data_IF_374605641132
#
_entry.id   IF_374605641132
#
_cell.length_a   1.000
_cell.length_b   1.000
_cell.length_c   1.000
_cell.angle_alpha   90.00
_cell.angle_beta   90.00
_cell.angle_gamma   90.00
#
_symmetry.space_group_name_H-M   'P 1'
#
loop_
_entity.id
_entity.type
_entity.pdbx_description
1 polymer ?
#
# COMPACT_ATOMS: atom_id res chain seq x y z
N UNK A 1 4.86 5.31 24.32
CA UNK A 1 3.93 5.02 23.43
C UNK A 1 4.53 4.67 22.35
N UNK A 2 3.72 3.02 22.11
CA UNK A 2 3.89 2.16 21.18
C UNK A 2 3.94 2.81 19.71
N UNK A 3 5.12 3.03 19.21
CA UNK A 3 5.25 3.30 18.08
C UNK A 3 5.21 1.57 17.24
N UNK A 4 3.91 1.24 16.79
CA UNK A 4 3.88 0.62 15.42
C UNK A 4 4.71 1.33 14.29
N UNK A 5 6.12 0.54 14.28
CA UNK A 5 7.20 1.05 13.71
C UNK A 5 6.89 1.00 12.27
N UNK A 6 5.75 1.32 11.25
CA UNK A 6 5.48 1.36 10.21
C UNK A 6 6.98 2.31 9.59
N UNK A 7 7.93 1.05 8.69
CA UNK A 7 9.26 1.64 8.17
C UNK A 7 8.99 2.88 7.18
N UNK A 8 10.32 3.19 7.27
CA UNK A 8 9.87 4.54 6.17
C UNK A 8 9.93 4.74 4.67
N UNK A 9 8.52 5.60 4.51
CA UNK A 9 7.81 5.68 3.19
C UNK A 9 8.40 6.08 2.15
N UNK A 10 9.04 5.12 1.42
CA UNK A 10 9.76 5.33 -0.09
C UNK A 10 8.72 5.69 -1.20
N UNK A 11 8.76 6.88 -2.06
CA UNK A 11 8.07 7.50 -2.70
C UNK A 11 8.75 6.89 -4.50
N UNK A 12 8.13 6.52 -4.94
CA UNK A 12 8.52 5.93 -6.68
C UNK A 12 7.67 6.49 -7.41
N UNK A 13 8.57 7.89 -8.10
CA UNK A 13 8.26 8.89 -8.79
C UNK A 13 7.50 7.90 -10.05
N UNK A 14 6.16 8.05 -10.47
CA UNK A 14 5.92 7.85 -12.00
C UNK A 14 6.79 8.76 -13.20
N UNK A 15 7.25 8.13 -13.53
CA UNK A 15 7.95 8.37 -15.09
C UNK A 15 7.12 7.64 -16.25
N UNK A 16 7.42 8.89 -17.45
CA UNK A 16 6.92 8.70 -18.65
C UNK A 16 5.34 8.67 -18.67
N UNK A 17 4.67 8.21 -19.16
CA UNK A 17 3.50 7.92 -19.38
C UNK A 17 2.65 7.85 -17.76
N UNK A 18 3.04 7.51 -16.40
CA UNK A 18 2.66 7.87 -15.37
C UNK A 18 3.26 8.81 -14.45
N UNK A 19 3.44 10.11 -15.56
CA UNK A 19 3.82 10.94 -14.67
C UNK A 19 3.13 11.44 -13.57
N UNK A 20 3.42 12.00 -12.67
CA UNK A 20 2.09 11.92 -11.53
C UNK A 20 1.09 11.40 -10.77
N UNK A 21 1.90 9.91 -11.65
CA UNK A 21 1.02 8.45 -10.89
C UNK A 21 1.70 7.87 -9.82
N UNK A 22 2.34 8.75 -8.79
CA UNK A 22 3.54 8.07 -7.73
C UNK A 22 2.67 7.71 -6.86
N UNK A 23 3.71 6.02 -6.73
CA UNK A 23 3.60 5.08 -5.54
C UNK A 23 4.47 5.26 -4.28
N UNK A 24 3.70 4.90 -3.49
CA UNK A 24 4.22 4.98 -2.16
C UNK A 24 4.46 3.50 -1.54
N UNK A 25 6.07 3.30 -1.21
CA UNK A 25 6.13 1.67 -0.83
C UNK A 25 6.66 1.47 0.83
N UNK A 26 6.02 0.95 1.80
CA UNK A 26 6.03 1.16 3.28
C UNK A 26 6.04 -0.12 3.60
N UNK A 27 6.87 -0.32 4.43
CA UNK A 27 6.72 -1.50 5.65
C UNK A 27 5.70 -1.20 6.53
N UNK A 28 5.50 -2.08 6.58
CA UNK A 28 3.77 -2.42 7.92
C UNK A 28 4.06 -3.12 9.00
N UNK A 29 4.06 -2.72 9.65
CA UNK A 29 4.12 -4.06 11.26
C UNK A 29 2.96 -5.00 10.90
N UNK A 30 3.54 -6.19 10.72
CA UNK A 30 2.50 -7.17 10.82
C UNK A 30 1.54 -7.47 11.98
N UNK A 31 2.05 -6.79 13.33
CA UNK A 31 0.94 -6.95 14.09
C UNK A 31 -0.15 -5.46 14.80
N UNK A 32 0.33 -4.56 13.74
CA UNK A 32 -0.82 -3.40 13.68
C UNK A 32 -1.97 -4.26 13.35
N UNK A 33 -2.95 -3.34 13.46
CA UNK A 33 -4.58 -3.81 13.14
C UNK A 33 -4.76 -2.81 11.66
N UNK A 34 -5.44 -4.08 10.84
CA UNK A 34 -5.22 -3.63 9.57
C UNK A 34 -6.22 -2.69 9.21
N UNK A 35 -6.76 -1.81 9.97
CA UNK A 35 -7.59 -0.69 10.00
C UNK A 35 -6.31 0.52 9.61
N UNK A 36 -5.54 0.54 10.64
CA UNK A 36 -4.70 1.30 10.96
C UNK A 36 -3.58 1.52 9.54
N UNK A 37 -3.69 0.62 8.40
CA UNK A 37 -2.96 0.54 7.44
C UNK A 37 -3.87 1.86 6.21
N UNK A 38 -5.15 1.76 6.79
CA UNK A 38 -5.92 2.51 5.92
C UNK A 38 -5.59 4.48 6.34
N UNK A 39 -5.39 4.61 7.22
CA UNK A 39 -5.36 5.96 8.06
C UNK A 39 -3.52 6.17 8.15
N UNK A 40 -2.80 5.32 7.89
CA UNK A 40 -1.50 5.46 7.02
C UNK A 40 -1.78 5.89 5.94
N UNK A 41 -2.24 5.35 5.31
CA UNK A 41 -2.29 5.58 3.37
C UNK A 41 -3.04 6.87 3.71
N UNK A 42 -4.37 7.32 3.85
CA UNK A 42 -4.52 8.68 3.76
C UNK A 42 -3.68 9.92 4.62
N UNK A 43 -3.19 9.78 5.75
CA UNK A 43 -2.07 10.36 5.98
C UNK A 43 -0.75 10.61 5.48
N UNK A 44 -0.06 9.18 4.57
CA UNK A 44 0.57 9.65 3.57
C UNK A 44 0.35 10.48 1.67
N UNK A 45 -0.99 10.07 1.67
CA UNK A 45 -1.17 10.39 0.34
C UNK A 45 -1.90 11.89 0.32
N UNK A 46 -2.02 12.66 1.50
CA UNK A 46 -2.55 13.44 1.78
C UNK A 46 -3.35 14.29 0.71
N UNK A 47 -2.71 15.46 0.34
CA UNK A 47 -3.89 16.32 -0.90
C UNK A 47 -3.48 15.54 -2.12
N UNK A 48 -2.78 14.82 -2.68
CA UNK A 48 -2.63 14.77 -4.03
C UNK A 48 -3.59 13.85 -4.63
N UNK A 49 -3.88 13.90 -5.82
CA UNK A 49 -5.40 13.49 -6.69
C UNK A 49 -5.13 12.19 -6.34
N UNK A 50 -3.94 11.80 -7.33
CA UNK A 50 -3.57 9.99 -7.08
C UNK A 50 -2.91 10.21 -6.30
N UNK A 51 -2.72 8.88 -5.71
CA UNK A 51 -1.79 8.48 -4.42
C UNK A 51 -2.24 7.00 -4.39
N UNK A 52 -1.03 6.17 -4.63
CA UNK A 52 -0.87 4.60 -4.88
C UNK A 52 -0.32 4.50 -3.56
N UNK A 53 -0.65 3.40 -2.80
CA UNK A 53 0.19 2.72 -1.53
C UNK A 53 0.42 1.19 -1.76
N UNK A 54 1.11 0.94 -1.42
CA UNK A 54 1.44 -0.38 -1.27
C UNK A 54 2.15 -0.55 -0.57
N UNK A 55 2.07 -1.63 0.83
CA UNK A 55 2.71 -2.32 2.06
C UNK A 55 2.66 -3.42 2.16
N UNK A 56 3.82 -3.97 2.61
CA UNK A 56 4.54 -5.11 2.79
C UNK A 56 4.63 -5.46 4.50
N UNK A 57 4.27 -6.58 5.38
CA UNK A 57 4.34 -7.00 6.39
C UNK A 57 5.92 -7.64 6.13
N UNK A 58 6.11 -8.37 5.84
CA UNK A 58 7.46 -9.06 5.55
C UNK A 58 8.67 -8.31 4.76
N UNK A 59 9.33 -7.75 5.61
CA UNK A 59 10.45 -6.61 5.15
C UNK A 59 11.64 -7.49 4.24
N UNK A 60 11.80 -8.66 3.99
CA UNK A 60 12.29 -9.32 3.33
C UNK A 60 11.81 -9.65 1.38
N UNK A 61 10.38 -9.21 1.71
CA UNK A 61 9.88 -9.27 0.03
C UNK A 61 9.10 -7.83 0.25
N UNK A 62 9.68 -6.50 0.90
CA UNK A 62 9.46 -5.48 0.56
C UNK A 62 10.36 -5.09 -0.41
N UNK A 63 9.88 -3.93 -1.26
CA UNK A 63 11.01 -3.66 -2.67
C UNK A 63 11.95 -3.17 -2.33
N UNK A 64 13.48 -3.02 -2.88
CA UNK A 64 14.40 -1.91 -2.22
C UNK A 64 14.65 -1.32 -3.00
N UNK A 65 14.37 -1.48 -4.21
CA UNK A 65 13.86 -0.02 -5.50
C UNK A 65 12.84 0.42 -6.13
N UNK A 66 13.06 1.16 -7.47
CA UNK A 66 11.48 1.56 -8.00
C UNK A 66 10.87 0.38 -8.96
N UNK A 67 11.63 -0.84 -9.07
CA UNK A 67 10.98 -1.84 -10.13
C UNK A 67 11.04 -3.28 -8.55
N UNK A 68 9.80 -3.80 -8.82
CA UNK A 68 9.31 -4.13 -8.19
C UNK A 68 8.63 -6.06 -8.44
N UNK A 69 9.52 -6.83 -8.22
CA UNK A 69 9.30 -8.52 -9.32
C UNK A 69 7.71 -8.46 -8.89
N UNK A 70 6.66 -9.40 -9.90
CA UNK A 70 5.73 -10.25 -9.61
C UNK A 70 5.74 -11.27 -8.00
N UNK A 71 6.87 -11.95 -7.68
CA UNK A 71 6.60 -12.16 -6.06
C UNK A 71 6.47 -10.99 -5.26
N UNK A 72 7.26 -10.02 -5.32
CA UNK A 72 7.27 -9.00 -4.24
C UNK A 72 6.14 -8.58 -4.42
N UNK A 73 5.35 -8.07 -5.60
CA UNK A 73 4.10 -7.76 -6.11
C UNK A 73 2.43 -8.12 -4.96
N UNK A 74 3.01 -9.72 -5.71
CA UNK A 74 2.07 -10.95 -5.26
C UNK A 74 2.18 -11.30 -3.25
N UNK A 75 3.33 -10.45 -2.37
CA UNK A 75 3.39 -10.74 -1.43
C UNK A 75 2.64 -9.74 -0.85
N UNK A 76 1.88 -8.76 -1.24
CA UNK A 76 1.85 -7.51 -1.05
C UNK A 76 0.97 -7.61 0.32
N UNK A 77 0.83 -6.93 1.76
CA UNK A 77 -0.43 -7.30 2.33
C UNK A 77 -1.14 -6.45 2.74
N UNK A 78 -0.71 -4.75 2.13
CA UNK A 78 -1.85 -3.45 1.57
C UNK A 78 -1.35 -3.01 0.47
N UNK A 79 -3.00 -2.82 0.07
CA UNK A 79 -2.65 -1.70 -0.97
C UNK A 79 -4.06 -0.73 -1.31
N UNK A 80 -3.87 0.20 -1.36
CA UNK A 80 -4.82 1.72 -1.30
C UNK A 80 -3.93 2.43 -2.61
N UNK A 81 -5.25 2.68 -3.53
CA UNK A 81 -4.72 3.30 -4.51
C UNK A 81 -6.89 4.34 -4.16
N UNK A 82 -6.03 6.04 -4.58
CA UNK A 82 -6.97 6.60 -4.77
C UNK A 82 -6.75 7.70 -5.61
N UNK A 83 -7.70 7.23 -7.02
CA UNK A 83 -7.81 8.59 -7.91
C UNK A 83 -8.97 9.31 -8.57
N UNK A 84 -8.97 10.70 -7.87
CA UNK A 84 -9.95 11.26 -8.06
C UNK A 84 -10.57 11.43 -9.25
N UNK A 85 -9.62 11.86 -10.29
CA UNK A 85 -10.26 11.97 -11.93
C UNK A 85 -10.88 10.66 -12.21
N UNK A 86 -10.77 9.14 -11.87
CA UNK A 86 -11.45 8.26 -11.89
C UNK A 86 -12.51 7.85 -10.99
N UNK A 87 -12.90 9.23 -10.06
CA UNK A 87 -13.95 8.28 -8.67
C UNK A 87 -13.41 7.36 -8.12
N UNK A 88 -12.07 6.95 -8.27
CA UNK A 88 -12.06 5.93 -7.37
C UNK A 88 -11.10 5.57 -6.47
N UNK A 89 -11.54 5.06 -5.54
CA UNK A 89 -10.70 4.94 -4.04
C UNK A 89 -10.92 3.50 -3.45
N UNK A 90 -9.98 2.42 -3.26
CA UNK A 90 -10.02 1.46 -2.82
C UNK A 90 -8.77 1.35 -1.78
N UNK A 91 -8.91 0.70 -0.53
CA UNK A 91 -8.30 -0.34 0.70
C UNK A 91 -8.76 -1.60 0.14
N UNK A 92 -7.23 -2.91 -0.05
CA UNK A 92 -7.26 -3.98 -0.75
C UNK A 92 -6.11 -4.08 1.02
N UNK A 93 -6.55 -5.54 1.23
CA UNK A 93 -5.76 -6.00 1.85
C UNK A 93 -5.44 -7.89 1.93
N UNK A 94 -4.57 -8.48 1.85
CA UNK A 94 -4.31 -9.67 1.79
C UNK A 94 -5.33 -10.78 2.45
N UNK A 95 -5.72 -10.96 2.25
CA UNK A 95 -7.59 -11.62 2.96
C UNK A 95 -6.42 -12.83 3.67
N UNK A 96 -5.29 -13.72 2.69
CA UNK A 96 -5.00 -14.89 4.16
C UNK A 96 -4.09 -14.28 4.54
N UNK A 97 -3.11 -13.24 4.92
CA UNK A 97 -2.76 -12.24 6.51
C UNK A 97 -3.62 -12.13 7.34
N UNK A 98 -4.59 -11.24 6.79
CA UNK A 98 -5.36 -10.23 7.09
C UNK A 98 -7.56 -10.59 7.21
N UNK A 99 -7.79 -11.84 7.49
CA UNK A 99 -8.56 -12.28 7.06
C UNK A 99 -9.81 -10.85 7.35
N UNK A 100 -11.13 -11.01 6.05
CA UNK A 100 -12.08 -9.95 5.98
C UNK A 100 -13.50 -10.78 5.97
N UNK A 101 -14.41 -9.85 6.36
CA UNK A 101 -15.83 -10.84 5.78
C UNK A 101 -16.45 -10.34 4.67
N UNK A 102 -15.64 -8.68 4.32
CA UNK A 102 -16.02 -8.80 2.77
C UNK A 102 -15.05 -8.95 1.72
N UNK A 103 -15.07 -10.00 1.06
CA UNK A 103 -14.27 -9.99 -0.23
C UNK A 103 -13.98 -9.46 -1.28
N UNK A 104 -14.83 -7.79 -0.94
CA UNK A 104 -14.44 -7.30 -1.80
C UNK A 104 -13.20 -6.21 -1.41
N UNK A 105 -13.18 -6.37 -0.43
CA UNK A 105 -11.36 -5.48 0.60
C UNK A 105 -10.11 -6.52 0.33
N UNK A 106 -10.55 -7.75 -0.29
CA UNK A 106 -9.23 -8.93 -0.48
C UNK A 106 -8.84 -8.23 -1.92
N UNK A 107 -7.41 -8.55 -1.63
CA UNK A 107 -6.91 -8.69 -3.06
C UNK A 107 -6.80 -9.33 -4.14
N UNK A 108 -7.14 -9.18 -5.09
CA UNK A 108 -7.22 -10.23 -6.26
C UNK A 108 -5.82 -10.81 -6.78
N UNK A 109 -5.60 -11.93 -6.85
CA UNK A 109 -4.73 -12.77 -6.46
C UNK A 109 -4.26 -14.06 -8.39
#
# INVERSE_FOLDING_TARGET
>A
DAKAEVGEPRVVAGTGETAGRDTIQIQLDRRAAPESFVTTALRLCGERPYCKLMGWSNPMLKPDGDAMTDMQRAAMSFSYLRDDKAGFEKALWNCAEYPRDDARQCMKR
#
